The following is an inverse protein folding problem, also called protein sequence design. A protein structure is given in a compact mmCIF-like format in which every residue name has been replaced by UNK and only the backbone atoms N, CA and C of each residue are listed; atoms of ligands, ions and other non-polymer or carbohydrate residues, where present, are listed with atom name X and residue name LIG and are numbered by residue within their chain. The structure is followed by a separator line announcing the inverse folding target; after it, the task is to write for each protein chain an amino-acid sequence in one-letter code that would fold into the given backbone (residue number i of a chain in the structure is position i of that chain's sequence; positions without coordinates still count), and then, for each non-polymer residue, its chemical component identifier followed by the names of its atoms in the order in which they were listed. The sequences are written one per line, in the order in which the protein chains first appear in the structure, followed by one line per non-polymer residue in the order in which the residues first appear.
data_IF_322899319340
#
_entry.id   IF_322899319340
#
_cell.length_a   1.000
_cell.length_b   1.000
_cell.length_c   1.000
_cell.angle_alpha   90.00
_cell.angle_beta   90.00
_cell.angle_gamma   90.00
#
_symmetry.space_group_name_H-M   'P 1'
#
loop_
_entity.id
_entity.type
_entity.pdbx_description
1 polymer ?
#
# COMPACT_ATOMS: atom_id res chain seq x y z
N UNK A 1 -23.58 33.62 -73.28
CA UNK A 1 -22.24 32.45 -72.99
C UNK A 1 -21.47 33.28 -71.83
N UNK A 2 -21.27 34.57 -71.78
CA UNK A 2 -20.52 35.61 -71.02
C UNK A 2 -21.07 34.52 -69.53
N UNK A 3 -22.07 34.73 -69.00
CA UNK A 3 -22.54 34.76 -67.59
C UNK A 3 -22.37 33.43 -66.84
N UNK A 4 -22.34 32.39 -67.83
CA UNK A 4 -22.25 30.94 -67.76
C UNK A 4 -21.11 30.02 -67.89
N UNK A 5 -20.02 31.19 -67.96
CA UNK A 5 -18.88 30.90 -68.38
C UNK A 5 -18.14 31.48 -66.67
N UNK A 6 -19.04 32.56 -66.23
CA UNK A 6 -18.75 33.28 -65.32
C UNK A 6 -19.00 32.35 -63.74
N UNK A 7 -20.28 31.87 -63.75
CA UNK A 7 -20.91 31.11 -62.69
C UNK A 7 -19.91 29.64 -62.47
N UNK A 8 -19.43 28.92 -64.17
CA UNK A 8 -18.33 27.94 -64.10
C UNK A 8 -17.16 28.01 -63.42
N UNK A 9 -16.52 29.11 -63.45
CA UNK A 9 -15.46 29.45 -62.89
C UNK A 9 -15.61 29.90 -61.36
N UNK A 10 -16.63 30.50 -61.15
CA UNK A 10 -17.12 30.83 -59.60
C UNK A 10 -17.51 29.19 -58.14
N UNK A 11 -18.02 28.04 -59.62
CA UNK A 11 -18.06 26.87 -58.91
C UNK A 11 -16.46 26.11 -58.60
N UNK A 12 -15.75 26.67 -59.20
CA UNK A 12 -14.66 25.33 -59.67
C UNK A 12 -13.63 26.53 -58.51
N UNK A 13 -13.68 27.45 -58.18
CA UNK A 13 -12.63 27.71 -57.17
C UNK A 13 -13.84 27.70 -56.16
N UNK A 14 -14.49 27.77 -55.62
CA UNK A 14 -15.68 27.40 -54.55
C UNK A 14 -15.31 25.61 -54.26
N UNK A 15 -14.81 25.01 -54.98
CA UNK A 15 -14.67 23.17 -55.00
C UNK A 15 -13.27 23.21 -54.11
N UNK A 16 -12.46 24.22 -54.61
CA UNK A 16 -10.94 23.95 -54.36
C UNK A 16 -10.39 24.25 -53.03
N UNK A 17 -11.34 25.60 -52.43
CA UNK A 17 -11.54 26.14 -51.14
C UNK A 17 -11.82 24.88 -50.24
N UNK A 18 -12.78 23.65 -50.79
CA UNK A 18 -12.72 22.60 -49.55
C UNK A 18 -11.48 22.26 -49.30
N UNK A 19 -10.59 21.73 -50.10
CA UNK A 19 -9.46 20.40 -49.86
C UNK A 19 -8.32 21.18 -48.77
N UNK A 20 -8.95 22.19 -47.26
CA UNK A 20 -8.17 22.41 -46.13
C UNK A 20 -8.20 21.15 -46.12
N UNK A 21 -6.88 21.00 -45.87
CA UNK A 21 -6.08 19.66 -45.01
C UNK A 21 -6.64 19.74 -43.52
N UNK A 22 -7.66 19.50 -42.94
CA UNK A 22 -7.69 19.67 -41.33
C UNK A 22 -6.84 18.67 -40.84
N UNK A 23 -5.41 18.94 -40.93
CA UNK A 23 -4.61 17.86 -39.74
C UNK A 23 -5.42 17.69 -38.25
N UNK A 24 -6.58 16.86 -37.95
CA UNK A 24 -7.14 17.44 -37.12
C UNK A 24 -6.71 16.27 -36.16
N UNK A 25 -4.79 16.17 -35.84
CA UNK A 25 -4.03 15.58 -35.07
C UNK A 25 -4.45 16.65 -34.12
N UNK A 26 -5.16 17.13 -33.26
CA UNK A 26 -4.16 17.35 -31.42
C UNK A 26 -3.14 17.28 -31.00
N UNK A 27 -2.09 18.39 -31.38
CA UNK A 27 -0.95 18.22 -30.87
C UNK A 27 -1.05 18.94 -29.07
N UNK A 28 -1.29 17.95 -28.38
CA UNK A 28 -1.09 17.79 -26.65
C UNK A 28 0.07 19.00 -26.18
N UNK A 29 0.10 20.42 -26.30
CA UNK A 29 1.45 21.04 -26.05
C UNK A 29 0.99 21.28 -24.31
N UNK A 30 0.18 20.82 -23.88
CA UNK A 30 0.38 21.56 -21.95
C UNK A 30 -0.52 20.41 -20.97
N UNK A 31 -0.90 18.89 -21.92
CA UNK A 31 -1.06 18.00 -21.19
C UNK A 31 0.01 16.91 -21.06
N UNK A 32 0.39 16.30 -20.19
CA UNK A 32 0.77 14.81 -20.11
C UNK A 32 -0.13 13.59 -20.39
N UNK A 33 0.17 13.03 -21.74
CA UNK A 33 -0.52 11.97 -22.11
C UNK A 33 0.14 11.02 -22.12
N UNK A 34 -0.24 9.83 -22.27
CA UNK A 34 0.21 8.34 -22.10
C UNK A 34 1.65 9.00 -23.09
N UNK A 35 1.12 9.03 -24.93
CA UNK A 35 2.00 9.22 -25.61
C UNK A 35 3.57 9.99 -25.44
N UNK A 36 3.24 11.06 -24.31
CA UNK A 36 4.58 11.88 -24.31
C UNK A 36 5.01 11.59 -22.91
N UNK A 37 4.54 11.09 -22.21
CA UNK A 37 4.75 10.64 -20.92
C UNK A 37 6.42 9.91 -20.43
N UNK A 38 5.94 8.67 -21.29
CA UNK A 38 7.29 7.81 -20.98
C UNK A 38 8.65 8.32 -22.14
N UNK A 39 9.41 9.57 -21.77
CA UNK A 39 10.12 9.89 -22.58
C UNK A 39 11.67 9.03 -22.08
N UNK A 40 11.95 9.09 -21.13
CA UNK A 40 13.40 8.39 -20.58
C UNK A 40 12.88 7.70 -19.50
N UNK A 41 13.88 7.24 -18.65
CA UNK A 41 14.30 6.02 -18.04
C UNK A 41 13.70 6.59 -16.23
N UNK A 42 13.79 8.06 -16.33
CA UNK A 42 13.20 9.05 -14.64
C UNK A 42 11.93 8.44 -14.71
N UNK A 43 11.11 9.07 -16.29
CA UNK A 43 9.29 8.86 -16.37
C UNK A 43 9.06 7.54 -16.04
N UNK A 44 9.61 6.75 -16.66
CA UNK A 44 9.25 5.07 -16.04
C UNK A 44 9.38 4.91 -14.94
N UNK A 45 10.25 5.04 -14.19
CA UNK A 45 10.60 4.76 -12.31
C UNK A 45 9.76 5.94 -11.61
N UNK A 46 9.62 7.09 -12.26
CA UNK A 46 8.09 8.16 -11.49
C UNK A 46 7.06 7.32 -11.37
N UNK A 47 6.46 6.98 -12.50
CA UNK A 47 5.26 5.98 -12.75
C UNK A 47 5.09 4.66 -11.78
N UNK A 48 6.88 3.70 -11.58
CA UNK A 48 6.11 2.60 -10.65
C UNK A 48 6.15 3.33 -9.18
N UNK A 49 7.01 4.56 -9.07
CA UNK A 49 6.54 5.17 -7.63
C UNK A 49 5.50 5.20 -7.11
N UNK A 50 4.90 6.15 -8.22
CA UNK A 50 3.66 6.61 -8.33
C UNK A 50 2.72 5.23 -7.78
N UNK A 51 2.87 4.44 -7.58
CA UNK A 51 1.82 3.51 -7.39
C UNK A 51 2.12 3.11 -5.71
N UNK A 52 3.36 2.92 -5.07
CA UNK A 52 3.73 2.88 -4.07
C UNK A 52 2.74 4.09 -2.94
N UNK A 53 2.92 4.92 -3.56
CA UNK A 53 2.04 6.31 -2.82
C UNK A 53 1.23 5.80 -2.40
N UNK A 54 -0.10 4.90 -2.42
CA UNK A 54 -0.97 4.51 -2.30
C UNK A 54 -0.98 3.83 -1.32
N UNK A 55 0.47 3.00 -0.84
CA UNK A 55 0.65 2.19 0.25
C UNK A 55 0.61 2.87 1.39
N UNK A 56 0.14 4.72 1.35
CA UNK A 56 -0.45 4.85 2.67
C UNK A 56 -1.29 4.46 3.29
N UNK A 57 -2.44 3.83 2.97
CA UNK A 57 -3.72 3.10 3.49
C UNK A 57 -3.17 1.79 3.88
N UNK A 58 -1.83 1.71 3.90
CA UNK A 58 -1.23 0.15 4.32
C UNK A 58 -0.57 0.44 6.03
N UNK A 59 -0.27 1.96 5.54
CA UNK A 59 1.12 2.04 7.05
C UNK A 59 0.18 2.94 8.20
N UNK A 60 -0.50 4.05 7.58
CA UNK A 60 -0.96 4.93 8.91
C UNK A 60 -1.96 5.34 8.68
N UNK A 61 -2.89 5.78 9.62
CA UNK A 61 -4.35 6.32 9.72
C UNK A 61 -5.10 5.79 8.28
N UNK A 62 -4.79 4.63 7.28
CA UNK A 62 -5.44 4.69 6.30
C UNK A 62 -6.23 3.08 6.66
N UNK A 63 -7.09 2.97 5.92
CA UNK A 63 -8.44 1.69 6.54
C UNK A 63 -7.63 0.38 6.65
N UNK A 64 -6.83 -0.13 5.83
CA UNK A 64 -6.30 -1.27 5.56
C UNK A 64 -5.48 -1.37 6.97
N UNK A 65 -4.43 -0.32 7.59
CA UNK A 65 -4.06 -0.23 8.76
C UNK A 65 -4.69 -0.74 10.29
N UNK A 66 -6.15 0.62 10.22
CA UNK A 66 -6.84 -0.12 10.95
C UNK A 66 -7.84 -1.45 11.15
N UNK A 67 -8.01 -2.11 9.79
CA UNK A 67 -8.24 -3.26 10.03
C UNK A 67 -7.78 -3.66 11.22
N UNK A 68 -6.54 -3.68 10.30
CA UNK A 68 -5.57 -5.08 11.03
C UNK A 68 -4.64 -4.37 11.92
N UNK A 69 -4.34 -3.85 12.60
CA UNK A 69 -4.15 -3.16 13.78
C UNK A 69 -5.12 -2.63 15.62
N UNK A 70 -6.25 -2.28 14.85
CA UNK A 70 -7.40 -2.30 15.94
C UNK A 70 -8.03 -3.81 16.46
N UNK A 71 -8.23 -4.00 15.07
CA UNK A 71 -8.75 -5.83 15.39
C UNK A 71 -7.77 -6.73 16.45
N UNK A 72 -6.40 -6.27 16.15
CA UNK A 72 -5.17 -6.98 17.22
C UNK A 72 -5.43 -7.00 18.58
N UNK A 73 -4.85 -7.57 19.27
CA UNK A 73 -4.92 -7.30 20.67
C UNK A 73 -3.60 -6.58 21.41
N UNK A 74 -2.55 -5.86 20.50
CA UNK A 74 -1.86 -4.68 20.83
C UNK A 74 -1.88 -3.24 20.93
N UNK A 75 -3.34 -2.99 19.88
CA UNK A 75 -4.06 -1.32 19.65
C UNK A 75 -5.04 -1.18 20.26
N UNK A 76 -4.97 -0.26 20.79
CA UNK A 76 -6.81 -0.01 21.24
C UNK A 76 -6.79 1.50 20.77
N UNK A 77 -8.07 2.01 19.93
CA UNK A 77 -8.33 3.50 19.90
C UNK A 77 -9.59 3.37 20.87
N UNK A 78 -9.68 4.49 22.16
CA UNK A 78 -10.87 4.48 22.84
C UNK A 78 -10.91 6.08 23.30
N UNK A 79 -11.98 5.78 23.94
CA UNK A 79 -12.36 7.45 24.25
C UNK A 79 -11.72 7.93 25.10
N UNK A 80 -11.49 9.24 25.22
CA UNK A 80 -10.74 10.02 26.28
C UNK A 80 -11.40 11.40 26.72
N UNK A 81 -11.84 11.19 27.46
CA UNK A 81 -13.05 12.18 27.95
C UNK A 81 -13.89 12.76 26.61
N UNK A 82 -13.91 13.59 26.15
CA UNK A 82 -14.67 14.48 25.07
C UNK A 82 -14.09 13.93 23.85
N UNK A 83 -12.82 13.63 23.44
CA UNK A 83 -12.47 12.47 22.37
C UNK A 83 -12.58 11.08 22.34
N UNK A 84 -12.23 10.90 20.77
CA UNK A 84 -12.16 9.79 20.20
C UNK A 84 -13.18 8.45 20.85
N UNK A 85 -14.17 9.24 20.86
CA UNK A 85 -15.44 8.04 21.06
C UNK A 85 -15.91 7.89 19.64
N UNK A 86 -15.75 8.62 18.55
CA UNK A 86 -16.43 8.65 17.29
C UNK A 86 -17.50 7.49 16.71
N UNK A 87 -18.66 7.44 17.39
CA UNK A 87 -20.02 6.84 17.69
C UNK A 87 -19.52 5.35 18.44
N UNK A 88 -18.62 4.85 18.65
CA UNK A 88 -18.17 4.12 19.25
C UNK A 88 -17.27 2.79 18.36
N UNK A 89 -16.98 3.41 17.05
CA UNK A 89 -16.58 2.75 16.00
C UNK A 89 -15.51 2.06 16.17
N UNK A 90 -14.23 2.15 16.78
CA UNK A 90 -12.95 2.08 16.97
C UNK A 90 -13.36 0.88 18.04
N UNK A 91 -13.75 0.59 18.95
CA UNK A 91 -14.37 0.44 20.19
C UNK A 91 -15.00 -1.08 19.51
N UNK A 92 -15.98 -0.89 18.82
CA UNK A 92 -16.45 -2.06 17.89
C UNK A 92 -15.36 -2.60 17.08
N UNK A 93 -14.89 -2.37 16.21
CA UNK A 93 -13.29 -2.73 15.56
C UNK A 93 -12.95 -3.63 17.08
N UNK A 94 -11.92 -3.07 17.87
CA UNK A 94 -11.12 -3.83 19.01
C UNK A 94 -12.26 -5.25 19.63
N UNK A 95 -13.81 -4.76 19.80
CA UNK A 95 -14.49 -6.25 20.22
C UNK A 95 -14.86 -7.11 19.05
N UNK A 96 -14.51 -7.08 17.77
CA UNK A 96 -15.13 -7.51 16.44
C UNK A 96 -16.24 -7.65 16.60
N UNK A 97 -17.13 -6.37 16.54
CA UNK A 97 -18.88 -6.14 16.43
C UNK A 97 -19.00 -5.09 15.75
N UNK A 98 -18.01 -5.36 14.84
CA UNK A 98 -18.09 -4.44 13.76
C UNK A 98 -19.31 -4.85 12.20
N UNK A 99 -19.91 -4.02 11.21
CA UNK A 99 -21.00 -4.37 10.63
C UNK A 99 -20.76 -3.56 9.47
N UNK A 100 -21.68 -3.77 8.81
CA UNK A 100 -21.67 -3.39 6.79
C UNK A 100 -21.16 -1.97 6.69
N UNK A 101 -21.98 -1.16 8.02
CA UNK A 101 -22.09 0.01 7.91
C UNK A 101 -20.46 0.90 8.22
N UNK A 102 -19.85 -0.33 9.01
CA UNK A 102 -18.10 0.26 9.31
C UNK A 102 -17.56 1.03 8.25
N UNK A 103 -17.32 1.96 8.36
CA UNK A 103 -16.61 2.86 7.26
C UNK A 103 -15.07 2.03 6.82
N UNK A 104 -14.12 1.71 7.40
CA UNK A 104 -13.10 0.68 7.04
C UNK A 104 -13.38 0.01 6.81
N UNK A 105 -14.38 -0.59 6.57
CA UNK A 105 -14.48 -2.23 5.69
C UNK A 105 -14.57 -1.73 4.09
N UNK A 106 -15.27 -0.18 4.37
CA UNK A 106 -15.67 0.20 2.86
C UNK A 106 -13.87 0.65 2.14
N UNK A 107 -13.50 1.12 3.20
CA UNK A 107 -12.43 2.19 3.12
C UNK A 107 -11.06 1.40 2.48
N UNK A 108 -11.25 0.01 2.96
CA UNK A 108 -9.95 -0.55 2.66
C UNK A 108 -9.97 -1.68 1.36
N UNK A 109 -11.33 -1.47 1.08
CA UNK A 109 -11.76 -2.33 -0.34
C UNK A 109 -10.96 -1.02 -1.17
N UNK A 110 -11.98 -0.08 -1.15
CA UNK A 110 -11.80 1.17 -1.79
C UNK A 110 -10.20 1.36 -2.46
N UNK A 111 -9.42 1.54 -1.37
CA UNK A 111 -8.25 1.85 -0.74
C UNK A 111 -7.28 0.70 -1.33
N UNK A 112 -7.41 -0.62 -1.92
CA UNK A 112 -7.06 -1.42 -2.52
C UNK A 112 -6.88 -1.59 -3.40
N UNK A 113 -8.59 -1.37 -4.32
CA UNK A 113 -8.67 -1.46 -6.11
C UNK A 113 -8.16 -0.15 -6.49
N UNK A 114 -7.85 1.27 -5.65
CA UNK A 114 -7.26 2.43 -6.29
C UNK A 114 -6.53 1.62 -6.39
N UNK A 115 -5.20 1.06 -5.59
CA UNK A 115 -3.81 0.50 -6.04
C UNK A 115 -4.04 -0.56 -7.34
N UNK A 116 -4.68 -1.32 -6.83
CA UNK A 116 -4.31 -2.23 -8.02
C UNK A 116 -4.89 -1.77 -9.62
N UNK A 117 -6.03 -0.75 -9.58
CA UNK A 117 -6.33 -0.43 -10.98
C UNK A 117 -5.28 0.75 -11.29
N UNK A 118 -4.41 1.19 -10.41
CA UNK A 118 -3.23 1.78 -11.12
C UNK A 118 -2.45 1.57 -11.30
N UNK A 119 -1.80 -0.03 -10.52
CA UNK A 119 -0.88 -0.75 -11.21
C UNK A 119 -0.82 -1.48 -12.48
N UNK A 120 -2.44 -1.55 -12.88
CA UNK A 120 -3.14 -2.42 -14.16
C UNK A 120 -2.75 -1.27 -15.07
N UNK A 121 -3.17 0.31 -14.94
CA UNK A 121 -2.93 1.06 -15.38
C UNK A 121 -1.07 1.14 -16.14
N UNK A 122 -0.15 1.09 -15.14
CA UNK A 122 0.65 1.61 -15.56
C UNK A 122 1.35 -0.04 -16.31
N UNK A 123 1.08 -1.09 -15.50
CA UNK A 123 1.36 -2.24 -16.49
C UNK A 123 1.20 -2.12 -17.96
N UNK A 124 -0.55 -1.71 -18.24
CA UNK A 124 -0.68 -1.86 -19.65
C UNK A 124 -0.45 -0.32 -20.75
N UNK A 125 0.30 0.58 -19.93
CA UNK A 125 1.27 1.59 -20.49
C UNK A 125 2.49 1.20 -20.91
N UNK A 126 3.38 0.17 -20.12
CA UNK A 126 4.34 -0.60 -20.80
C UNK A 126 4.10 -1.35 -21.97
N UNK A 127 3.46 -1.86 -21.82
CA UNK A 127 3.10 -2.95 -22.92
C UNK A 127 3.28 -2.01 -24.32
N UNK A 128 3.27 -0.29 -24.15
CA UNK A 128 3.73 0.52 -25.57
C UNK A 128 4.65 1.18 -25.34
N UNK A 129 5.42 0.97 -24.60
CA UNK A 129 7.10 1.61 -24.02
C UNK A 129 7.80 0.97 -24.59
N UNK A 130 8.79 1.42 -25.32
CA UNK A 130 10.06 1.16 -26.22
C UNK A 130 11.26 1.87 -25.69
N UNK A 131 11.77 0.76 -24.28
CA UNK A 131 12.62 0.54 -23.14
C UNK A 131 13.76 0.80 -23.13
N UNK A 132 13.90 0.24 -24.73
CA UNK A 132 15.59 0.29 -25.38
C UNK A 132 15.92 1.79 -25.81
N UNK A 133 15.03 2.06 -26.21
CA UNK A 133 15.17 3.43 -26.94
C UNK A 133 14.81 4.73 -25.87
N UNK A 134 14.99 4.67 -24.59
CA UNK A 134 15.06 5.21 -23.32
C UNK A 134 16.32 4.85 -22.65
N UNK A 135 16.75 3.93 -22.62
CA UNK A 135 17.78 3.18 -22.50
C UNK A 135 17.40 2.16 -20.74
N UNK A 136 16.58 1.89 -20.81
CA UNK A 136 16.01 1.04 -19.63
C UNK A 136 16.81 -0.34 -20.36
N UNK A 137 17.41 -1.47 -19.95
CA UNK A 137 18.14 -2.61 -19.27
C UNK A 137 16.63 -4.00 -19.60
N UNK A 138 16.99 -4.90 -20.49
CA UNK A 138 15.58 -6.05 -20.14
C UNK A 138 15.83 -6.37 -18.88
N UNK A 139 16.74 -6.48 -18.06
CA UNK A 139 16.61 -7.09 -16.37
C UNK A 139 15.75 -5.53 -15.90
N UNK A 140 16.24 -4.26 -16.29
CA UNK A 140 15.42 -3.12 -15.22
C UNK A 140 14.06 -3.14 -15.53
N UNK A 141 13.46 -3.73 -16.89
CA UNK A 141 12.28 -3.84 -17.42
C UNK A 141 11.40 -4.82 -16.48
N UNK A 142 12.43 -5.84 -16.63
CA UNK A 142 11.75 -7.02 -15.33
C UNK A 142 11.95 -6.74 -13.96
N UNK A 143 12.42 -6.13 -13.91
CA UNK A 143 12.26 -5.65 -12.18
C UNK A 143 10.84 -4.25 -11.96
N UNK A 144 10.75 -4.00 -13.01
CA UNK A 144 9.81 -2.81 -12.87
C UNK A 144 8.62 -3.46 -12.96
N UNK A 145 8.30 -4.84 -13.68
CA UNK A 145 7.32 -5.12 -13.80
C UNK A 145 7.10 -6.14 -12.60
N UNK A 146 7.89 -6.87 -12.32
CA UNK A 146 7.99 -7.62 -11.21
C UNK A 146 7.25 -6.78 -10.00
N UNK A 147 7.87 -5.45 -9.64
CA UNK A 147 8.16 -4.49 -8.33
C UNK A 147 6.34 -3.96 -8.15
N UNK A 148 5.84 -4.27 -9.86
CA UNK A 148 4.32 -3.64 -9.63
C UNK A 148 3.06 -4.92 -9.28
N UNK A 149 3.62 -6.49 -10.08
CA UNK A 149 2.76 -6.79 -10.03
C UNK A 149 3.01 -8.00 -8.42
N UNK A 150 4.16 -7.34 -8.09
CA UNK A 150 4.39 -7.93 -6.39
C UNK A 150 3.07 -6.76 -5.44
N UNK A 151 3.45 -5.49 -5.71
CA UNK A 151 2.66 -4.78 -5.03
C UNK A 151 1.36 -4.89 -4.90
N UNK A 152 0.78 -5.73 -6.34
CA UNK A 152 -0.57 -5.75 -6.73
C UNK A 152 -1.07 -7.04 -6.51
N UNK A 153 0.07 -8.03 -5.96
CA UNK A 153 0.19 -9.27 -4.92
C UNK A 153 -0.17 -9.09 -3.87
N UNK A 154 0.33 -8.29 -3.42
CA UNK A 154 0.45 -7.60 -1.81
C UNK A 154 -1.15 -7.02 -1.12
N UNK A 155 -1.86 -6.22 -2.32
CA UNK A 155 -3.16 -5.54 -2.15
C UNK A 155 -3.95 -6.74 -2.01
N UNK A 156 -3.55 -7.52 -3.23
CA UNK A 156 -4.69 -9.12 -3.02
C UNK A 156 -4.47 -9.57 -1.47
N UNK A 157 -3.33 -9.33 -1.09
CA UNK A 157 -3.23 -10.66 0.14
C UNK A 157 -4.11 -9.74 0.95
N UNK A 158 -4.45 -8.29 1.24
CA UNK A 158 -5.41 -7.87 2.50
C UNK A 158 -6.62 -8.48 1.99
N UNK A 159 -7.01 -8.17 0.64
CA UNK A 159 -8.41 -8.38 -0.33
C UNK A 159 -8.77 -9.78 0.01
N UNK A 160 -7.55 -10.69 0.14
CA UNK A 160 -8.36 -12.22 0.55
C UNK A 160 -8.16 -12.29 1.91
N UNK A 161 -7.46 -11.47 3.29
CA UNK A 161 -7.29 -11.42 4.60
C UNK A 161 -8.47 -10.68 5.10
N UNK A 162 -9.17 -10.03 4.36
CA UNK A 162 -10.30 -8.73 5.34
C UNK A 162 -11.51 -9.63 4.48
N UNK A 163 -11.64 -9.84 3.26
CA UNK A 163 -12.94 -10.62 2.65
C UNK A 163 -12.77 -11.86 1.77
N UNK A 164 -12.03 -12.45 1.87
CA UNK A 164 -11.73 -13.79 1.37
C UNK A 164 -12.06 -14.04 -0.29
N UNK A 165 -13.22 -13.63 -0.76
CA UNK A 165 -13.87 -13.74 -1.65
C UNK A 165 -14.25 -12.21 -2.85
N UNK A 166 -13.34 -12.13 -3.38
CA UNK A 166 -12.83 -10.93 -4.37
C UNK A 166 -12.83 -10.88 -5.89
N UNK A 167 -13.29 -10.19 -6.35
CA UNK A 167 -13.16 -9.79 -7.75
C UNK A 167 -11.47 -10.07 -8.17
N UNK A 168 -10.91 -10.66 -9.00
CA UNK A 168 -9.41 -10.47 -9.41
C UNK A 168 -9.51 -9.84 -10.95
N UNK A 169 -9.01 -8.47 -10.90
CA UNK A 169 -8.84 -7.75 -12.03
C UNK A 169 -7.07 -7.42 -12.21
N UNK A 170 -6.83 -7.85 -13.54
CA UNK A 170 -5.30 -7.84 -14.03
C UNK A 170 -5.06 -6.66 -14.88
N UNK A 171 -5.99 -6.35 -15.49
CA UNK A 171 -6.44 -5.63 -16.73
C UNK A 171 -7.29 -3.72 -15.94
N UNK A 172 -6.91 -3.22 -16.92
CA UNK A 172 -8.05 -1.79 -16.67
C UNK A 172 -9.30 -2.08 -17.16
N UNK A 173 -10.21 -2.39 -15.79
CA UNK A 173 -11.87 -2.69 -16.57
C UNK A 173 -12.62 -1.56 -17.04
N UNK A 174 -13.73 -1.61 -17.94
CA UNK A 174 -14.38 -0.89 -18.65
C UNK A 174 -15.54 -0.32 -17.08
N UNK A 175 -15.74 0.77 -17.11
CA UNK A 175 -16.77 1.58 -16.03
C UNK A 175 -17.87 0.69 -16.06
N UNK A 176 -18.40 -0.10 -17.11
CA UNK A 176 -19.75 -0.96 -16.74
C UNK A 176 -19.27 -2.22 -16.75
N UNK A 177 -18.34 -2.51 -16.95
CA UNK A 177 -17.85 -4.17 -16.83
C UNK A 177 -17.84 -4.48 -15.52
N UNK A 178 -18.61 -5.84 -14.87
CA UNK A 178 -18.39 -6.17 -14.06
C UNK A 178 -17.84 -7.28 -14.23
N UNK A 179 -16.93 -7.33 -13.20
CA UNK A 179 -15.74 -8.35 -12.53
C UNK A 179 -16.16 -9.69 -11.63
N UNK A 180 -16.78 -10.35 -11.67
CA UNK A 180 -17.35 -12.04 -11.11
C UNK A 180 -16.44 -11.63 -10.21
N UNK A 181 -16.96 -12.46 -8.75
CA UNK A 181 -16.08 -12.75 -7.48
C UNK A 181 -15.31 -14.09 -7.62
N UNK A 182 -14.25 -14.02 -7.30
CA UNK A 182 -13.80 -14.82 -7.50
C UNK A 182 -13.47 -16.04 -5.48
N UNK A 183 -13.53 -17.02 -5.99
CA UNK A 183 -13.36 -17.76 -4.94
C UNK A 183 -11.67 -17.25 -4.14
N UNK A 184 -11.97 -17.43 -3.01
CA UNK A 184 -10.75 -17.52 -1.80
C UNK A 184 -9.35 -17.77 -2.49
N UNK A 185 -9.72 -19.45 -2.52
CA UNK A 185 -8.65 -20.35 -3.21
C UNK A 185 -8.17 -19.70 -4.48
N UNK A 186 -9.28 -19.32 -5.52
CA UNK A 186 -8.55 -18.59 -7.01
C UNK A 186 -7.84 -17.54 -6.53
N UNK A 187 -8.06 -16.75 -5.65
CA UNK A 187 -7.54 -15.16 -5.22
C UNK A 187 -6.03 -15.54 -4.19
N UNK A 188 -5.49 -16.65 -3.58
CA UNK A 188 -4.34 -17.64 -3.09
C UNK A 188 -3.87 -17.78 -4.29
N UNK A 189 -4.39 -18.76 -4.79
CA UNK A 189 -3.23 -19.36 -6.01
C UNK A 189 -2.89 -18.19 -7.33
N UNK A 190 -3.97 -16.93 -7.28
CA UNK A 190 -3.39 -15.51 -7.86
C UNK A 190 -1.86 -15.04 -7.39
N UNK A 191 -2.35 -14.75 -6.06
CA UNK A 191 -1.36 -14.17 -5.23
C UNK A 191 0.23 -15.37 -5.28
N UNK A 192 -0.23 -16.06 -5.10
CA UNK A 192 0.80 -17.29 -5.08
C UNK A 192 1.67 -17.53 -6.51
N UNK A 193 0.83 -17.59 -7.38
CA UNK A 193 1.84 -17.42 -8.62
C UNK A 193 2.40 -16.16 -9.31
N UNK A 194 1.83 -14.86 -8.80
CA UNK A 194 2.48 -13.58 -8.82
C UNK A 194 3.79 -13.27 -8.41
N UNK A 195 3.73 -13.99 -7.37
CA UNK A 195 4.63 -13.66 -6.21
C UNK A 195 6.15 -14.62 -6.64
N UNK A 196 5.33 -16.07 -6.83
CA UNK A 196 6.72 -16.66 -7.03
C UNK A 196 7.23 -16.60 -8.89
N UNK A 197 6.61 -15.78 -9.51
CA UNK A 197 6.75 -15.68 -11.49
C UNK A 197 7.69 -14.27 -10.78
N UNK A 198 7.31 -13.49 -10.05
CA UNK A 198 8.12 -12.24 -10.10
C UNK A 198 9.67 -12.03 -9.14
N UNK A 199 9.76 -13.06 -8.05
CA UNK A 199 10.77 -12.69 -7.05
C UNK A 199 12.20 -13.57 -7.80
N UNK A 200 12.33 -14.11 -8.85
CA UNK A 200 13.22 -14.51 -9.52
C UNK A 200 13.84 -13.52 -10.55
N UNK A 201 13.42 -12.47 -10.82
CA UNK A 201 13.58 -11.09 -11.53
C UNK A 201 13.59 -9.94 -10.94
N UNK A 202 13.53 -9.88 -9.67
CA UNK A 202 13.70 -8.90 -8.80
C UNK A 202 15.09 -9.04 -8.35
N UNK A 203 15.86 -7.54 -8.35
CA UNK A 203 16.94 -7.73 -7.26
C UNK A 203 16.98 -8.12 -5.86
N UNK A 204 18.06 -8.67 -5.93
CA UNK A 204 18.42 -9.39 -4.12
C UNK A 204 19.36 -8.16 -3.29
N UNK A 205 19.52 -7.40 -3.98
CA UNK A 205 20.22 -6.20 -2.98
C UNK A 205 18.78 -5.38 -2.49
N UNK A 206 19.12 -4.93 -1.55
CA UNK A 206 18.38 -4.00 -0.97
C UNK A 206 17.91 -2.68 -1.47
N UNK A 207 16.73 -2.20 -1.82
CA UNK A 207 15.90 -0.94 -2.21
C UNK A 207 14.90 0.16 -1.16
N UNK A 208 15.50 1.41 -1.24
CA UNK A 208 14.10 1.66 -0.59
C UNK A 208 13.18 1.97 -1.51
N UNK A 209 11.90 1.51 -0.49
CA UNK A 209 10.73 1.33 -0.79
C UNK A 209 10.53 0.91 -1.88
N UNK A 210 10.85 -0.02 -2.39
CA UNK A 210 10.94 -0.70 -3.70
C UNK A 210 10.46 -2.57 -3.23
N UNK A 211 10.08 -3.26 -3.87
CA UNK A 211 10.36 -4.93 -3.87
C UNK A 211 11.65 -5.09 -4.40
N UNK A 212 12.43 -6.26 -3.45
CA UNK A 212 13.57 -6.99 -3.71
C UNK A 212 13.10 -8.43 -3.45
N UNK A 213 13.46 -9.43 -4.22
CA UNK A 213 13.43 -11.00 -3.53
C UNK A 213 13.35 -10.90 -1.88
N UNK A 214 13.61 -10.85 -1.55
CA UNK A 214 13.82 -11.38 0.30
C UNK A 214 12.34 -11.00 0.69
N UNK A 215 11.56 -9.14 -0.03
CA UNK A 215 10.37 -9.07 1.32
C UNK A 215 9.50 -9.53 0.17
N UNK A 216 9.64 -10.23 -0.63
CA UNK A 216 8.29 -10.78 -1.78
C UNK A 216 8.55 -12.37 -1.27
N UNK A 217 9.78 -12.80 -0.90
CA UNK A 217 9.72 -14.06 -0.54
C UNK A 217 9.15 -13.78 1.03
N UNK A 218 9.02 -13.21 1.99
CA UNK A 218 8.33 -12.76 2.87
C UNK A 218 6.94 -12.75 2.66
N UNK A 219 6.55 -11.92 1.60
CA UNK A 219 4.99 -12.74 1.77
C UNK A 219 4.51 -13.72 1.29
N UNK A 220 5.50 -14.99 0.39
CA UNK A 220 5.22 -16.25 -0.06
C UNK A 220 5.09 -17.21 1.76
N UNK A 221 5.76 -16.65 3.31
CA UNK A 221 5.82 -16.87 3.98
C UNK A 221 4.58 -16.73 4.72
N UNK A 222 4.56 -15.32 4.57
CA UNK A 222 2.59 -14.64 5.03
C UNK A 222 1.42 -15.61 4.49
N UNK A 223 1.67 -15.82 3.27
CA UNK A 223 0.61 -16.18 2.22
C UNK A 223 0.15 -17.53 3.00
N UNK A 224 1.64 -18.79 2.98
CA UNK A 224 1.28 -19.71 3.35
C UNK A 224 0.64 -20.22 5.15
N UNK A 225 1.54 -19.18 5.82
CA UNK A 225 1.02 -19.33 7.56
C UNK A 225 -0.18 -19.37 7.45
N UNK A 226 -1.02 -18.53 6.57
CA UNK A 226 -2.24 -18.33 6.91
C UNK A 226 -3.15 -18.96 5.87
N UNK A 227 -2.91 -19.87 5.07
CA UNK A 227 -3.46 -20.87 4.23
C UNK A 227 -4.51 -21.32 4.75
N UNK A 228 -4.62 -22.11 6.51
CA UNK A 228 -5.00 -22.87 6.57
C UNK A 228 -6.45 -21.69 6.87
N UNK A 229 -6.40 -20.85 7.45
CA UNK A 229 -7.05 -19.91 7.91
C UNK A 229 -8.02 -19.40 6.74
N UNK A 230 -7.42 -19.21 5.54
CA UNK A 230 -7.67 -18.38 4.52
C UNK A 230 -9.08 -19.51 3.46
N UNK A 231 -8.33 -20.36 3.30
CA UNK A 231 -8.60 -21.15 2.37
C UNK A 231 -8.65 -22.98 2.38
N UNK A 232 -8.77 -23.28 4.35
CA UNK A 232 -8.83 -24.30 5.02
C UNK A 232 -7.64 -25.66 4.38
N UNK A 233 -6.76 -25.06 3.72
CA UNK A 233 -5.51 -25.70 3.30
C UNK A 233 -4.08 -25.55 4.07
N UNK A 234 -3.39 -26.94 4.71
CA UNK A 234 -2.37 -26.82 5.18
C UNK A 234 -0.90 -26.25 4.41
N UNK A 235 -0.33 -25.39 4.40
CA UNK A 235 0.88 -25.05 3.85
C UNK A 235 2.01 -25.00 4.77
N UNK A 236 2.19 -25.18 5.91
CA UNK A 236 3.18 -24.94 6.46
C UNK A 236 4.10 -25.66 6.53
N UNK A 237 4.61 -26.93 5.65
CA UNK A 237 5.75 -26.84 5.39
C UNK A 237 6.49 -26.39 3.95
N UNK A 238 5.76 -25.44 3.45
CA UNK A 238 5.55 -24.56 2.00
C UNK A 238 6.56 -23.44 2.97
N UNK A 239 5.66 -22.87 4.15
CA UNK A 239 6.19 -21.66 5.03
C UNK A 239 7.35 -21.53 5.64
N UNK A 240 7.59 -22.92 6.34
CA UNK A 240 9.02 -23.03 6.76
C UNK A 240 10.33 -23.31 5.87
N UNK A 241 10.22 -23.89 4.48
CA UNK A 241 10.89 -23.90 3.35
C UNK A 241 11.31 -22.54 2.89
N UNK A 242 10.15 -21.18 2.47
CA UNK A 242 10.55 -20.04 2.38
C UNK A 242 11.28 -19.20 3.42
N UNK A 243 10.57 -19.57 4.57
CA UNK A 243 11.34 -19.12 5.99
C UNK A 243 12.47 -19.34 5.93
N UNK A 244 13.36 -20.84 6.17
CA UNK A 244 14.61 -21.33 5.86
C UNK A 244 15.38 -20.20 4.90
N UNK A 245 14.79 -20.75 3.48
CA UNK A 245 15.73 -20.09 2.51
C UNK A 245 16.08 -18.39 2.55
N UNK A 246 15.01 -17.84 3.58
CA UNK A 246 15.20 -16.24 3.72
C UNK A 246 16.42 -16.44 4.84
N UNK A 247 16.46 -16.96 5.74
CA UNK A 247 17.45 -16.89 6.70
C UNK A 247 18.71 -17.86 6.25
N UNK A 248 18.67 -18.52 5.51
CA UNK A 248 19.97 -18.88 4.49
C UNK A 248 20.94 -17.83 3.71
N UNK A 249 20.45 -17.12 3.23
CA UNK A 249 20.22 -15.96 2.78
C UNK A 249 20.17 -15.97 1.00
N UNK A 250 19.21 -16.91 0.84
CA UNK A 250 19.11 -17.13 -0.78
C UNK A 250 18.25 -15.98 -1.76
N UNK A 251 17.58 -14.96 -0.65
CA UNK A 251 17.03 -14.22 -1.18
C UNK A 251 17.28 -12.34 -0.90
N UNK A 252 18.58 -12.54 -0.43
CA UNK A 252 19.48 -11.12 0.36
C UNK A 252 19.73 -11.64 1.51
N UNK A 253 20.31 -10.79 2.33
CA UNK A 253 21.17 -10.83 3.64
C UNK A 253 20.69 -9.59 4.57
N UNK A 254 19.55 -10.44 5.67
CA UNK A 254 18.98 -9.85 7.12
C UNK A 254 19.32 -10.52 8.46
N UNK A 255 19.56 -9.76 8.80
CA UNK A 255 19.84 -10.08 10.45
C UNK A 255 19.54 -9.17 11.54
N UNK A 256 19.22 -10.13 12.32
CA UNK A 256 18.51 -9.38 13.84
C UNK A 256 20.02 -8.70 14.30
N UNK A 257 18.88 -7.32 14.52
CA UNK A 257 20.11 -6.01 15.38
C UNK A 257 19.99 -6.77 16.90
N UNK A 258 21.66 -6.69 17.58
CA UNK A 258 22.11 -7.55 18.37
C UNK A 258 21.88 -6.13 19.95
N UNK A 259 22.08 -4.98 18.99
CA UNK A 259 22.61 -3.36 20.04
C UNK A 259 21.06 -2.88 20.61
N UNK A 260 20.24 -2.42 19.90
CA UNK A 260 19.08 -2.18 20.34
C UNK A 260 17.58 -2.00 19.48
N UNK A 261 17.09 -3.08 20.13
CA UNK A 261 15.64 -3.45 19.22
C UNK A 261 15.23 -1.89 18.80
N UNK A 262 15.12 -0.61 19.35
CA UNK A 262 14.49 0.53 18.91
C UNK A 262 15.43 1.09 17.64
N UNK A 263 16.40 0.38 17.18
CA UNK A 263 17.21 0.95 15.96
C UNK A 263 16.24 0.79 14.53
N UNK A 264 15.59 -0.38 14.41
CA UNK A 264 15.04 -0.55 13.21
C UNK A 264 13.55 1.01 13.20
N UNK A 265 13.58 1.43 14.39
CA UNK A 265 12.47 2.87 14.51
C UNK A 265 13.48 4.36 14.55
N UNK A 266 14.56 4.30 14.70
CA UNK A 266 14.83 5.45 14.41
C UNK A 266 14.96 6.17 13.06
N UNK A 267 14.80 7.12 13.11
CA UNK A 267 14.61 8.38 11.91
C UNK A 267 15.85 8.44 11.26
N UNK A 268 16.38 8.91 9.39
CA UNK A 268 17.54 9.25 9.33
C UNK A 268 18.30 8.39 8.45
N UNK A 269 17.66 7.87 7.51
CA UNK A 269 18.18 6.74 6.67
C UNK A 269 19.31 6.64 6.30
N UNK A 270 20.04 7.75 6.16
CA UNK A 270 21.50 7.34 5.60
C UNK A 270 22.26 6.71 6.83
N UNK A 271 21.62 7.00 8.03
CA UNK A 271 22.44 6.00 8.76
C UNK A 271 22.06 5.00 9.80
N UNK A 272 20.82 4.47 9.71
CA UNK A 272 19.84 3.82 10.49
C UNK A 272 18.98 2.62 9.64
N UNK A 273 20.01 2.12 8.28
CA UNK A 273 18.97 1.08 7.44
C UNK A 273 19.06 0.19 8.34
N UNK A 274 18.06 -0.39 9.32
CA UNK A 274 18.26 -1.59 10.12
C UNK A 274 18.76 -3.28 9.19
N UNK A 275 19.92 -3.51 9.47
CA UNK A 275 19.56 -5.22 8.94
C UNK A 275 18.41 -6.12 8.86
N UNK A 276 17.79 -5.41 10.03
CA UNK A 276 16.39 -6.41 10.24
C UNK A 276 14.73 -6.25 9.63
N UNK A 277 15.49 -4.75 9.14
CA UNK A 277 13.86 -4.81 7.72
C UNK A 277 14.37 -4.90 6.50
N UNK A 278 13.00 -5.49 6.11
CA UNK A 278 13.23 -6.69 4.91
C UNK A 278 12.06 -5.30 3.80
N UNK A 279 11.57 -4.74 3.99
CA UNK A 279 11.23 -3.56 3.30
C UNK A 279 10.77 -2.28 3.76
N UNK A 280 10.38 -1.04 3.52
CA UNK A 280 10.51 0.10 4.28
C UNK A 280 9.96 1.19 3.40
N UNK A 281 8.63 2.02 3.68
CA UNK A 281 8.25 3.12 3.03
C UNK A 281 8.71 3.97 3.65
N UNK A 282 9.62 4.87 2.31
CA UNK A 282 10.67 5.55 2.92
C UNK A 282 9.47 7.29 3.04
N UNK A 283 9.82 8.27 3.83
CA UNK A 283 9.12 9.56 3.91
C UNK A 283 10.29 10.31 3.78
N UNK A 284 10.00 11.54 3.65
CA UNK A 284 11.69 12.26 3.17
C UNK A 284 10.66 13.70 3.75
N UNK A 285 10.98 14.45 4.39
CA UNK A 285 10.62 16.09 4.89
C UNK A 285 10.42 17.00 3.43
N UNK A 286 9.66 17.84 3.30
CA UNK A 286 9.68 18.22 2.21
C UNK A 286 9.74 18.05 0.59
N UNK A 287 9.52 16.52 0.74
CA UNK A 287 9.55 15.45 -0.68
C UNK A 287 8.39 14.70 -0.74
N UNK A 288 8.47 13.34 0.06
CA UNK A 288 6.80 13.00 0.61
C UNK A 288 6.71 12.75 2.07
N UNK A 289 6.13 14.07 2.23
CA UNK A 289 5.58 13.79 4.08
C UNK A 289 4.26 13.12 4.00
N UNK A 290 4.54 12.68 5.10
CA UNK A 290 3.44 12.13 5.50
C UNK A 290 3.14 12.34 7.12
N UNK A 291 1.78 12.54 7.52
CA UNK A 291 1.28 12.80 8.95
C UNK A 291 2.21 10.64 9.67
N UNK A 292 3.06 11.64 10.32
CA UNK A 292 3.27 10.08 10.78
C UNK A 292 2.94 9.16 12.04
N UNK A 293 2.37 8.08 12.51
CA UNK A 293 1.83 7.71 13.88
C UNK A 293 1.94 8.32 14.93
N UNK A 294 2.93 9.31 15.03
CA UNK A 294 3.15 9.81 16.43
C UNK A 294 1.82 11.13 16.50
N UNK A 295 1.50 11.76 15.42
CA UNK A 295 0.36 12.43 15.38
C UNK A 295 -0.88 12.39 16.25
N UNK A 296 -1.12 10.95 16.11
CA UNK A 296 -1.94 10.09 16.34
C UNK A 296 -2.13 9.41 18.11
N UNK A 297 -0.78 8.94 18.64
CA UNK A 297 -0.12 8.48 19.28
C UNK A 297 -0.26 9.39 20.73
N UNK A 298 0.24 10.61 20.15
CA UNK A 298 0.21 11.74 21.28
C UNK A 298 -1.08 12.92 21.37
N UNK A 299 -1.27 12.76 22.61
CA UNK A 299 -2.34 13.60 23.40
C UNK A 299 -2.20 14.82 22.95
N UNK A 300 -3.25 16.03 22.66
CA UNK A 300 -2.91 17.00 22.30
C UNK A 300 -2.43 18.27 23.48
N UNK A 301 -2.06 17.70 24.25
CA UNK A 301 -0.93 18.52 25.64
C UNK A 301 -0.36 18.09 24.94
N UNK A 302 0.45 17.36 24.83
CA UNK A 302 2.00 16.64 24.69
C UNK A 302 2.86 17.91 23.50
N UNK A 303 1.77 18.59 22.46
CA UNK A 303 2.23 19.34 21.72
C UNK A 303 3.17 20.75 22.43
N UNK A 304 2.27 21.10 23.01
CA UNK A 304 2.85 22.02 24.04
C UNK A 304 4.47 21.71 24.89
N UNK A 305 4.36 20.68 25.15
CA UNK A 305 5.56 20.00 25.62
C UNK A 305 7.03 19.79 24.79
N UNK A 306 6.74 18.79 23.78
CA UNK A 306 7.59 18.41 22.71
C UNK A 306 7.54 19.52 21.09
N UNK A 307 6.89 20.16 21.40
CA UNK A 307 6.80 21.54 19.85
C UNK A 307 6.17 20.91 18.77
N UNK A 308 5.28 19.82 19.11
CA UNK A 308 4.31 19.43 17.84
C UNK A 308 3.52 19.65 17.68
N UNK A 309 3.46 20.13 16.38
CA UNK A 309 1.64 20.39 15.80
C UNK A 309 0.67 19.02 15.57
N UNK A 310 0.95 18.28 15.94
CA UNK A 310 0.17 16.78 16.04
C UNK A 310 -0.90 16.87 16.97
N UNK A 311 -1.46 17.42 17.44
CA UNK A 311 -2.33 17.40 17.70
C UNK A 311 -3.20 16.51 17.96
N UNK A 312 -3.42 14.70 18.19
CA UNK A 312 -4.18 13.73 17.99
C UNK A 312 -4.99 13.58 19.32
N UNK A 313 -6.23 14.11 18.69
CA UNK A 313 -7.05 14.33 19.96
C UNK A 313 -7.63 12.66 19.96
N UNK A 314 -6.76 11.82 19.28
CA UNK A 314 -7.28 10.06 19.03
C UNK A 314 -5.92 9.27 18.90
N UNK A 315 -5.59 9.68 19.55
CA UNK A 315 -4.20 8.75 20.34
C UNK A 315 -4.52 7.40 20.70
N UNK A 316 -4.03 6.23 19.95
CA UNK A 316 -4.18 4.61 20.17
C UNK A 316 -3.04 4.72 21.46
N UNK A 317 -3.99 4.15 22.49
CA UNK A 317 -2.62 3.87 23.59
C UNK A 317 -3.07 2.56 23.81
N UNK A 318 -2.03 1.79 24.31
CA UNK A 318 -1.28 1.04 25.26
C UNK A 318 -1.83 0.89 26.43
N UNK A 319 -2.28 1.46 27.08
CA UNK A 319 -2.78 1.64 28.34
C UNK A 319 -3.80 1.87 28.54
N UNK A 320 -4.56 1.32 29.66
CA UNK A 320 -6.35 1.48 29.99
C UNK A 320 -6.38 2.53 29.74
N UNK A 321 -7.38 3.00 29.34
CA UNK A 321 -8.48 4.21 28.78
C UNK A 321 -9.02 4.27 29.70
N UNK A 322 -9.51 5.72 30.20
CA UNK A 322 -10.78 6.15 31.09
C UNK A 322 -12.26 6.46 30.50
N UNK A 323 -13.42 6.33 30.55
CA UNK A 323 -14.06 7.06 30.33
C UNK A 323 -14.64 8.69 30.80
N UNK A 324 -15.48 8.67 30.69
CA UNK A 324 -15.97 10.49 31.09
C UNK A 324 -16.27 10.28 32.57
N UNK A 325 -16.17 9.38 33.18
CA UNK A 325 -15.92 9.22 34.74
C UNK A 325 -14.59 8.91 35.59
N UNK A 326 -14.26 8.82 34.61
CA UNK A 326 -12.43 8.21 35.61
C UNK A 326 -12.27 6.78 35.18
N UNK A 327 -13.47 6.10 35.36
CA UNK A 327 -12.88 4.61 34.95
C UNK A 327 -12.32 3.87 34.15
N UNK A 328 -11.59 3.00 34.29
CA UNK A 328 -10.79 2.49 33.60
C UNK A 328 -11.30 1.09 32.50
N UNK A 329 -11.70 1.14 31.11
CA UNK A 329 -12.32 0.48 30.58
C UNK A 329 -11.95 -0.77 30.63
N UNK A 330 -13.26 -1.52 30.75
CA UNK A 330 -13.11 -2.96 30.71
C UNK A 330 -13.80 -3.54 29.56
N UNK A 331 -12.43 -4.20 28.80
CA UNK A 331 -12.66 -4.75 27.42
C UNK A 331 -12.80 -6.36 28.32
N UNK A 332 -14.13 -7.12 27.52
CA UNK A 332 -14.92 -8.28 28.00
C UNK A 332 -13.13 -9.17 27.80
N UNK A 333 -12.76 -10.20 28.50
CA UNK A 333 -11.58 -11.02 28.20
C UNK A 333 -9.91 -10.36 28.72
N UNK A 334 -10.03 -9.34 29.44
CA UNK A 334 -8.70 -8.54 29.24
C UNK A 334 -7.88 -8.11 27.73
N UNK A 335 -8.73 -8.17 26.39
CA UNK A 335 -8.57 -7.33 25.33
C UNK A 335 -7.97 -5.68 25.55
N UNK A 336 -7.06 -5.50 25.13
CA UNK A 336 -6.85 -4.11 24.89
C UNK A 336 -5.51 -3.59 26.61
N UNK A 337 -4.92 -4.72 26.72
CA UNK A 337 -4.12 -4.71 27.70
C UNK A 337 -2.63 -5.12 27.69
N UNK A 338 -2.60 -4.60 26.77
CA UNK A 338 -0.67 -5.21 25.98
C UNK A 338 0.37 -5.41 26.67
N UNK A 339 0.40 -4.63 27.98
CA UNK A 339 1.70 -4.81 29.07
C UNK A 339 1.35 -5.65 29.58
N UNK A 340 0.06 -6.65 30.03
CA UNK A 340 0.16 -7.81 30.38
C UNK A 340 0.35 -8.91 29.58
N UNK A 341 0.88 -8.99 28.45
CA UNK A 341 1.08 -9.80 27.44
C UNK A 341 2.58 -9.84 27.61
N UNK A 342 3.11 -8.83 27.72
CA UNK A 342 4.98 -8.88 28.01
C UNK A 342 5.18 -9.83 29.17
N UNK A 343 6.37 -10.36 29.46
CA UNK A 343 7.01 -11.07 30.15
C UNK A 343 7.35 -9.97 31.12
N UNK A 344 7.52 -9.93 32.85
CA UNK A 344 7.89 -9.32 33.56
C UNK A 344 9.18 -8.57 33.44
N UNK A 345 9.82 -9.47 32.89
CA UNK A 345 11.65 -9.84 32.63
C UNK A 345 11.76 -8.68 30.76
N UNK A 346 10.47 -8.52 30.39
CA UNK A 346 10.61 -8.01 29.21
C UNK A 346 11.05 -6.92 29.51
N UNK A 347 12.30 -6.23 28.63
CA UNK A 347 12.71 -4.51 28.52
C UNK A 347 11.89 -3.96 27.65
N UNK A 348 11.62 -4.15 26.87
CA UNK A 348 10.73 -3.37 25.79
C UNK A 348 9.95 -2.88 26.27
N UNK A 349 8.90 -3.56 27.78
CA UNK A 349 8.28 -2.97 28.31
C UNK A 349 8.65 -1.36 29.27
N UNK A 350 9.90 -1.47 29.73
CA UNK A 350 10.40 -0.19 30.64
C UNK A 350 10.30 1.16 29.36
N UNK A 351 9.91 1.14 28.38
CA UNK A 351 10.02 2.50 27.90
C UNK A 351 8.46 3.28 28.03
N UNK A 352 7.75 2.20 28.32
CA UNK A 352 6.38 2.78 28.35
C UNK A 352 5.95 2.47 29.35
N UNK A 353 7.08 2.32 30.81
CA UNK A 353 6.52 2.90 31.77
C UNK A 353 6.41 4.35 32.11
N UNK A 354 6.03 5.50 31.84
CA UNK A 354 5.77 6.58 32.81
C UNK A 354 5.92 6.14 34.04
N UNK A 355 6.95 6.55 35.04
CA UNK A 355 6.67 7.06 36.31
C UNK A 355 5.73 8.20 36.20
N UNK A 356 4.35 8.17 37.22
CA UNK A 356 3.29 9.29 37.34
C UNK A 356 3.99 10.07 37.70
#
# INVERSE_FOLDING_TARGET
MKKIKLLCAAGLLGALAMTSCTDLTEKVYSDLVRDNYYTDKLSVEAAVVRCFEHSDNVTWRGDIWKLQELTGDHFVWTQKGRHGYDDGQWIRLHEHKWNYIQGQINGAWVASYQCISQVNTVLRDFNTVDFSAIGVTDEEKAAYYSDLRVLRAWYYMFLLDFYRQVPIATEQQASDEIVPQSTAKEVYDFIESELKECIPTLPKEKRLGRWTQGPAAGLLVRLYLNAKVWIGEDHYADCKQWAEDIIAGKYGTYSINQQDYRDPFRSGINKYQSPENMFEFWHERGRLEQQTMWADGMHYSAAQTIGSDGGGNNGIHLQPSRDFQGNVYQFASGLGNPFEKYAKCDYRVIPFHTTD
#
